data_IF_110752147041
#
_entry.id   IF_110752147041
#
_cell.length_a   1.000
_cell.length_b   1.000
_cell.length_c   1.000
_cell.angle_alpha   90.00
_cell.angle_beta   90.00
_cell.angle_gamma   90.00
#
_symmetry.space_group_name_H-M   'P 1'
#
loop_
_entity.id
_entity.type
_entity.pdbx_description
1 polymer ?
#
# COMPACT_ATOMS: atom_id res chain seq x y z
N UNK A 1 0.23 20.83 16.75
CA UNK A 1 -0.94 20.29 17.25
C UNK A 1 -0.77 19.08 15.45
N UNK A 2 -1.86 17.85 15.93
CA UNK A 2 -2.25 17.61 14.14
C UNK A 2 -2.91 18.06 13.30
N UNK A 3 -2.37 18.38 11.71
CA UNK A 3 -3.02 19.18 11.06
C UNK A 3 -3.55 17.91 10.07
N UNK A 4 -2.64 16.72 9.67
CA UNK A 4 -3.49 15.93 8.55
C UNK A 4 -2.02 14.48 9.05
N UNK A 5 -2.96 13.30 8.31
CA UNK A 5 -2.75 11.95 8.04
C UNK A 5 -1.95 11.76 6.96
N UNK A 6 -0.90 11.60 6.63
CA UNK A 6 -0.31 10.99 5.47
C UNK A 6 -0.52 9.61 5.50
N UNK A 7 -0.88 9.05 4.75
CA UNK A 7 -1.39 7.51 4.81
C UNK A 7 -0.49 6.64 3.58
N UNK A 8 0.13 5.74 3.48
CA UNK A 8 1.08 4.44 2.51
C UNK A 8 0.15 3.30 2.57
N UNK A 9 -0.42 2.60 1.55
CA UNK A 9 -0.62 1.58 1.95
C UNK A 9 -0.60 0.44 0.47
N UNK A 10 -0.35 -1.03 0.50
CA UNK A 10 0.37 -1.40 -1.22
C UNK A 10 -1.12 -2.54 -1.68
N UNK A 11 -1.05 -2.64 -2.19
CA UNK A 11 -1.33 -3.63 -3.37
C UNK A 11 -0.92 -4.97 -2.51
N UNK A 12 -1.67 -6.16 -2.85
CA UNK A 12 -0.90 -7.66 -2.40
C UNK A 12 0.40 -7.80 -3.45
N UNK A 13 1.27 -8.09 -2.42
CA UNK A 13 2.24 -9.02 -2.92
C UNK A 13 3.07 -8.05 -3.79
N UNK A 14 2.90 -7.24 -3.54
CA UNK A 14 4.13 -6.30 -4.17
C UNK A 14 5.64 -4.98 -3.83
N UNK A 15 4.84 -5.73 -1.87
CA UNK A 15 5.88 -4.99 -0.91
C UNK A 15 6.07 -5.88 0.12
N UNK A 16 7.23 -7.10 -0.23
CA UNK A 16 7.92 -8.23 0.58
C UNK A 16 8.20 -7.24 2.19
N UNK A 17 8.29 -8.44 2.96
CA UNK A 17 9.46 -8.02 4.35
C UNK A 17 10.42 -8.12 3.56
N UNK A 18 11.08 -8.76 2.88
CA UNK A 18 12.74 -9.33 2.45
C UNK A 18 12.68 -8.38 1.20
N UNK A 19 11.78 -7.57 0.26
CA UNK A 19 11.93 -6.99 -0.50
C UNK A 19 13.04 -6.30 -0.84
N UNK A 20 14.02 -6.69 -1.95
CA UNK A 20 15.57 -5.37 -2.22
C UNK A 20 15.36 -4.60 -1.70
N UNK A 21 14.62 -3.40 -1.90
CA UNK A 21 14.29 -1.78 -1.76
C UNK A 21 14.47 -1.82 -0.19
N UNK A 22 13.71 -2.67 0.49
CA UNK A 22 13.38 -2.66 1.95
C UNK A 22 12.13 -2.31 2.05
N UNK A 23 11.46 -2.60 3.37
CA UNK A 23 10.33 -2.75 4.02
C UNK A 23 9.97 -2.01 5.52
N UNK A 24 8.89 -1.65 6.33
CA UNK A 24 8.99 -1.45 7.61
C UNK A 24 8.39 -3.15 8.20
N UNK A 25 8.44 -4.18 7.70
CA UNK A 25 8.11 -5.23 8.69
C UNK A 25 9.11 -5.54 8.93
N UNK A 26 8.66 -5.73 10.33
CA UNK A 26 10.13 -6.63 11.54
C UNK A 26 9.74 -7.99 11.89
N UNK A 27 8.96 -8.79 10.94
CA UNK A 27 9.10 -9.96 10.62
C UNK A 27 8.39 -10.77 9.40
N UNK A 28 8.61 -12.25 9.32
CA UNK A 28 8.05 -12.41 8.46
C UNK A 28 7.58 -14.11 8.45
N UNK A 29 6.09 -13.43 8.84
CA UNK A 29 5.10 -14.42 9.30
C UNK A 29 4.87 -15.78 8.33
N UNK A 30 5.21 -15.58 6.41
CA UNK A 30 4.90 -16.89 5.48
C UNK A 30 6.47 -17.44 5.95
N UNK A 31 6.24 -19.11 5.99
CA UNK A 31 7.83 -19.41 5.83
C UNK A 31 8.21 -19.52 4.74
N UNK A 32 7.84 -19.81 3.55
CA UNK A 32 7.67 -19.64 2.16
C UNK A 32 8.46 -18.93 1.82
N UNK A 33 8.23 -17.60 1.82
CA UNK A 33 8.81 -16.02 2.19
C UNK A 33 9.91 -16.12 2.73
N UNK A 34 10.48 -16.83 4.05
CA UNK A 34 11.38 -16.49 4.70
C UNK A 34 12.47 -16.94 4.17
N UNK A 35 11.88 -18.78 3.02
CA UNK A 35 13.46 -18.69 2.76
C UNK A 35 13.92 -18.30 1.47
N UNK A 36 13.41 -16.96 0.83
CA UNK A 36 14.28 -16.11 0.07
C UNK A 36 15.16 -15.10 0.68
N UNK A 37 15.37 -14.98 2.12
CA UNK A 37 16.12 -14.44 2.94
C UNK A 37 15.31 -13.49 3.59
N UNK A 38 16.51 -12.75 4.89
CA UNK A 38 15.86 -11.93 5.99
C UNK A 38 15.55 -10.95 5.57
N UNK A 39 15.28 -10.37 6.69
CA UNK A 39 13.83 -9.00 6.68
C UNK A 39 15.16 -7.82 6.48
N UNK A 40 14.38 -6.96 5.42
CA UNK A 40 15.41 -5.99 4.79
C UNK A 40 14.47 -4.44 5.87
N UNK A 41 14.96 -3.96 6.93
CA UNK A 41 14.32 -2.79 7.50
C UNK A 41 14.38 -1.77 7.09
N UNK A 42 13.44 -0.98 7.00
CA UNK A 42 14.06 0.24 5.96
C UNK A 42 14.37 0.25 4.67
N UNK A 43 14.45 1.29 3.86
CA UNK A 43 14.57 1.82 2.67
C UNK A 43 16.10 1.66 3.04
N UNK A 44 16.80 0.80 1.62
CA UNK A 44 18.21 0.04 1.59
C UNK A 44 19.00 1.38 1.02
N UNK A 45 19.92 1.44 1.28
CA UNK A 45 21.25 2.65 0.32
C UNK A 45 22.29 1.44 0.32
N UNK A 46 22.96 1.61 -1.19
CA UNK A 46 22.42 1.94 -2.55
C UNK A 46 21.06 1.12 -2.57
N UNK A 47 20.10 2.04 -3.41
CA UNK A 47 18.56 1.19 -3.42
C UNK A 47 19.46 -0.09 -5.00
N UNK A 48 18.69 -1.47 -4.61
CA UNK A 48 18.71 -2.47 -5.93
C UNK A 48 19.32 -1.97 -6.82
N UNK A 49 19.78 -2.34 -7.95
CA UNK A 49 19.55 -2.56 -9.20
C UNK A 49 18.51 -3.06 -9.48
N UNK A 50 17.72 -2.78 -11.27
CA UNK A 50 16.76 -3.38 -12.10
C UNK A 50 17.21 -5.27 -11.69
N UNK A 51 18.40 -5.79 -12.24
CA UNK A 51 18.62 -7.07 -12.26
C UNK A 51 18.09 -7.71 -10.91
N UNK A 52 18.73 -7.33 -9.73
CA UNK A 52 18.26 -7.96 -8.48
C UNK A 52 17.00 -8.16 -7.90
N UNK A 53 16.25 -6.72 -8.54
CA UNK A 53 14.63 -6.74 -8.66
C UNK A 53 14.10 -7.68 -8.91
N UNK A 54 14.53 -8.27 -10.40
CA UNK A 54 13.93 -9.08 -10.69
C UNK A 54 14.16 -10.79 -10.74
N UNK A 55 15.76 -11.02 -10.54
CA UNK A 55 15.67 -12.05 -9.89
C UNK A 55 15.05 -12.22 -8.31
N UNK A 56 14.88 -11.65 -7.44
CA UNK A 56 13.82 -11.41 -6.40
C UNK A 56 12.68 -11.82 -6.59
N UNK A 57 12.01 -11.11 -7.64
CA UNK A 57 10.33 -10.77 -8.19
C UNK A 57 10.60 -12.48 -8.90
N UNK A 58 10.67 -13.13 -9.32
CA UNK A 58 10.78 -14.08 -10.34
C UNK A 58 10.81 -15.29 -9.27
N UNK A 59 12.04 -15.14 -8.14
CA UNK A 59 11.97 -16.48 -6.94
C UNK A 59 10.24 -15.85 -6.28
N UNK A 60 10.26 -15.11 -6.07
CA UNK A 60 9.05 -14.58 -4.65
C UNK A 60 7.72 -14.91 -5.65
N UNK A 61 7.06 -14.45 -6.76
CA UNK A 61 6.06 -14.90 -7.43
C UNK A 61 4.95 -16.10 -7.19
N UNK A 62 6.14 -17.36 -7.07
CA UNK A 62 5.92 -18.72 -7.15
C UNK A 62 5.28 -18.95 -5.49
N UNK A 63 5.74 -17.98 -4.81
CA UNK A 63 5.83 -18.22 -3.24
C UNK A 63 4.45 -17.60 -2.88
N UNK A 64 4.00 -16.70 -3.33
CA UNK A 64 2.43 -15.92 -2.82
C UNK A 64 1.25 -16.97 -2.92
N UNK A 65 0.57 -16.80 -2.46
CA UNK A 65 -0.51 -17.38 -2.33
C UNK A 65 -2.07 -17.26 -3.30
N UNK A 66 -1.46 -15.89 -4.29
CA UNK A 66 -2.17 -15.56 -5.66
C UNK A 66 -1.05 -14.93 -6.29
N UNK A 67 -1.52 -13.86 -7.63
CA UNK A 67 -0.65 -13.07 -8.66
C UNK A 67 -0.61 -12.20 -7.61
N UNK A 68 0.29 -11.43 -7.52
CA UNK A 68 0.51 -9.76 -7.05
C UNK A 68 -0.76 -8.73 -8.00
N UNK A 69 -1.16 -7.70 -7.49
CA UNK A 69 -2.08 -7.19 -8.08
C UNK A 69 -1.09 -5.63 -8.43
N UNK A 70 -0.85 -5.23 -9.41
CA UNK A 70 -0.76 -4.27 -9.67
C UNK A 70 -1.73 -3.58 -10.65
N UNK A 71 -1.58 -2.37 -10.02
CA UNK A 71 -2.54 -0.90 -10.54
C UNK A 71 -2.13 -0.14 -11.89
N UNK A 72 -3.31 -0.03 -12.88
CA UNK A 72 -2.93 -0.15 -14.10
C UNK A 72 -3.83 0.94 -14.85
N UNK A 73 -3.17 1.50 -16.16
CA UNK A 73 -4.18 3.07 -16.64
C UNK A 73 -5.49 2.59 -16.45
N UNK A 74 -5.92 1.11 -16.50
CA UNK A 74 -7.56 0.93 -16.43
C UNK A 74 -7.82 0.86 -15.05
N UNK A 75 -7.12 0.59 -14.43
CA UNK A 75 -8.09 0.21 -13.02
C UNK A 75 -7.40 1.35 -11.96
N UNK A 76 -6.76 2.54 -12.14
CA UNK A 76 -6.56 3.30 -11.18
C UNK A 76 -7.68 4.90 -11.35
N UNK A 77 -8.63 5.05 -12.69
CA UNK A 77 -9.31 6.15 -12.75
C UNK A 77 -10.54 5.45 -11.80
N UNK A 78 -10.73 4.20 -11.26
CA UNK A 78 -12.21 3.44 -10.84
C UNK A 78 -11.16 3.58 -8.98
N UNK A 79 -10.11 3.07 -8.65
CA UNK A 79 -9.85 3.38 -7.35
C UNK A 79 -9.84 4.53 -7.59
N UNK A 80 -9.67 5.79 -8.10
CA UNK A 80 -9.40 7.16 -7.68
C UNK A 80 -11.04 7.79 -7.37
N UNK A 81 -11.69 7.07 -8.42
CA UNK A 81 -13.72 7.69 -8.15
C UNK A 81 -13.83 7.09 -6.83
N UNK A 82 -13.86 5.42 -6.46
CA UNK A 82 -13.61 5.49 -5.01
C UNK A 82 -13.35 5.56 -3.97
N UNK A 83 -11.94 6.29 -4.17
CA UNK A 83 -11.64 7.48 -2.88
C UNK A 83 -12.02 8.51 -3.00
N UNK A 84 -12.65 9.27 -4.14
CA UNK A 84 -13.60 9.74 -4.10
C UNK A 84 -15.25 10.44 -3.38
N UNK A 85 -15.75 9.11 -3.73
CA UNK A 85 -17.25 8.71 -2.61
C UNK A 85 -16.32 8.68 -1.71
N UNK A 86 -15.54 8.10 -0.78
CA UNK A 86 -15.41 7.60 0.65
C UNK A 86 -15.63 9.15 1.05
N UNK A 87 -14.04 10.43 0.66
CA UNK A 87 -14.18 11.63 0.95
C UNK A 87 -15.15 12.10 1.04
N UNK A 88 -15.94 12.15 0.22
CA UNK A 88 -17.84 13.10 0.24
C UNK A 88 -18.39 12.26 0.58
N UNK A 89 -18.62 10.90 1.01
CA UNK A 89 -19.65 9.97 1.98
C UNK A 89 -19.28 10.57 3.34
N UNK A 90 -18.00 11.16 3.80
CA UNK A 90 -17.10 11.00 5.04
C UNK A 90 -16.43 12.17 5.44
N UNK A 91 -16.88 13.19 4.33
CA UNK A 91 -16.63 15.26 4.62
C UNK A 91 -15.24 15.18 4.51
N UNK A 92 -14.72 14.54 4.26
CA UNK A 92 -13.10 14.10 4.16
C UNK A 92 -12.58 15.30 3.06
N UNK A 93 -11.05 16.43 3.90
CA UNK A 93 -10.45 16.84 3.42
C UNK A 93 -9.22 16.31 2.88
N UNK A 94 -9.11 15.91 1.39
CA UNK A 94 -8.27 15.37 0.74
C UNK A 94 -6.97 16.19 0.17
N UNK A 95 -5.81 16.65 0.88
CA UNK A 95 -5.09 17.73 0.35
C UNK A 95 -4.01 16.91 -1.11
N UNK A 96 -3.63 15.77 -0.84
CA UNK A 96 -2.97 14.78 -1.93
C UNK A 96 -3.66 13.68 -1.92
N UNK A 97 -3.40 12.94 -2.97
CA UNK A 97 -3.25 11.32 -3.46
C UNK A 97 -2.84 11.00 -4.22
N UNK A 98 -1.79 9.84 -4.09
CA UNK A 98 -1.17 9.56 -5.42
C UNK A 98 -1.39 7.92 -5.61
N UNK A 99 -1.91 7.53 -6.77
CA UNK A 99 -2.30 6.14 -6.90
C UNK A 99 -0.95 5.55 -7.99
N UNK A 100 -0.20 4.99 -7.22
CA UNK A 100 0.76 4.88 -7.92
C UNK A 100 0.55 3.29 -8.68
N UNK A 101 1.25 2.18 -9.34
CA UNK A 101 0.73 0.53 -9.55
C UNK A 101 1.25 -0.17 -8.37
N UNK A 102 1.90 -0.23 -7.50
CA UNK A 102 2.32 -1.04 -6.39
C UNK A 102 1.55 -0.80 -5.00
N UNK A 103 1.36 0.83 -4.85
CA UNK A 103 0.71 1.63 -3.54
C UNK A 103 -0.29 2.95 -3.97
N UNK A 104 -0.59 3.65 -2.53
CA UNK A 104 -1.35 4.84 -2.78
C UNK A 104 -0.62 5.31 -1.75
N UNK A 105 -0.33 6.65 -1.66
CA UNK A 105 -0.10 7.65 -0.58
C UNK A 105 -1.54 8.88 -1.10
N UNK A 106 -1.86 8.66 0.52
CA UNK A 106 -3.25 9.88 0.46
C UNK A 106 -2.93 10.81 1.83
N UNK A 107 -2.97 12.12 2.13
CA UNK A 107 -2.88 13.18 2.77
C UNK A 107 -4.33 13.31 3.15
N UNK A 108 -4.75 13.62 4.24
CA UNK A 108 -6.35 13.56 4.70
C UNK A 108 -6.10 14.49 6.13
N UNK A 109 -6.65 15.64 5.83
CA UNK A 109 -6.71 16.65 7.01
C UNK A 109 -7.22 16.08 8.11
N UNK A 110 -6.73 16.39 9.22
CA UNK A 110 -7.53 15.68 10.65
C UNK A 110 -8.90 15.90 10.17
N UNK A 111 -9.40 14.58 10.69
CA UNK A 111 -11.26 14.49 10.83
C UNK A 111 -11.51 13.92 11.83
N UNK A 112 -12.48 13.70 12.18
CA UNK A 112 -12.84 12.92 13.55
C UNK A 112 -12.98 11.32 13.64
N UNK A 113 -12.50 10.78 12.20
CA UNK A 113 -12.06 9.48 12.06
C UNK A 113 -10.36 9.36 11.69
N UNK A 114 -10.37 7.81 12.30
CA UNK A 114 -9.05 7.51 12.63
C UNK A 114 -8.40 7.20 11.35
N UNK A 115 -7.22 7.50 10.69
CA UNK A 115 -6.75 7.03 9.82
C UNK A 115 -6.53 6.05 9.11
N UNK A 116 -6.39 4.81 10.65
CA UNK A 116 -7.14 3.38 9.75
C UNK A 116 -8.15 3.01 9.09
N UNK A 117 -9.44 3.82 9.78
CA UNK A 117 -10.37 3.49 9.20
C UNK A 117 -10.81 3.88 8.12
N UNK A 118 -10.54 4.97 7.90
CA UNK A 118 -10.31 5.82 6.63
C UNK A 118 -9.74 4.78 5.57
N UNK A 119 -9.15 4.60 5.57
CA UNK A 119 -7.77 3.51 4.87
C UNK A 119 -8.74 2.02 4.83
N UNK A 120 -9.20 1.80 5.67
CA UNK A 120 -10.25 0.48 5.69
C UNK A 120 -11.39 1.04 4.62
N UNK A 121 -11.99 2.09 4.49
CA UNK A 121 -13.07 2.34 3.94
C UNK A 121 -12.63 2.44 2.29
N UNK A 122 -11.28 3.15 1.96
CA UNK A 122 -10.63 3.42 1.00
C UNK A 122 -10.68 2.50 0.48
N UNK A 123 -9.82 1.46 0.58
CA UNK A 123 -9.77 0.15 0.31
C UNK A 123 -10.58 -0.93 -0.34
N UNK A 124 -11.94 -1.03 0.99
CA UNK A 124 -13.00 -1.19 0.60
C UNK A 124 -14.13 -1.44 -0.81
N UNK A 125 -13.93 0.68 -0.79
CA UNK A 125 -14.54 0.97 -1.93
C UNK A 125 -14.27 0.44 -3.13
N UNK A 126 -12.86 0.85 -2.95
CA UNK A 126 -12.11 0.53 -4.09
C UNK A 126 -12.11 -1.15 -5.03
N UNK A 127 -11.79 -2.27 -3.69
CA UNK A 127 -11.69 -3.44 -3.78
C UNK A 127 -13.84 -3.84 -5.13
N UNK A 128 -14.92 -3.13 -4.34
CA UNK A 128 -15.78 -2.81 -4.79
C UNK A 128 -16.00 -2.24 -6.51
N UNK A 129 -15.43 -1.25 -6.74
CA UNK A 129 -15.47 -0.41 -7.67
C UNK A 129 -14.48 -1.32 -8.59
N UNK A 130 -13.58 -2.05 -8.15
CA UNK A 130 -12.63 -2.80 -9.15
C UNK A 130 -13.56 -4.43 -9.23
N UNK A 131 -14.75 -4.51 -8.54
CA UNK A 131 -15.56 -6.15 -8.91
C UNK A 131 -13.98 -6.66 -8.42
N UNK A 132 -13.07 -6.68 -7.61
CA UNK A 132 -11.99 -7.64 -7.53
C UNK A 132 -12.20 -8.47 -5.85
N UNK A 133 -12.00 -9.59 -5.88
CA UNK A 133 -12.34 -10.67 -4.77
C UNK A 133 -10.78 -11.75 -5.14
N UNK A 134 -10.20 -12.25 -4.17
CA UNK A 134 -10.13 -11.70 -3.10
C UNK A 134 -9.69 -10.07 -3.22
N UNK A 135 -9.41 -9.10 -2.12
CA UNK A 135 -9.12 -7.64 -1.96
C UNK A 135 -7.76 -7.51 -2.76
N UNK A 136 -7.98 -6.36 -3.49
CA UNK A 136 -5.90 -5.88 -4.01
C UNK A 136 -5.03 -5.47 -3.48
N UNK A 137 -6.31 -5.35 -2.43
CA UNK A 137 -4.77 -4.43 -1.33
C UNK A 137 -4.32 -5.44 -0.11
N UNK A 138 -2.67 -5.27 0.54
CA UNK A 138 -2.32 -5.69 1.41
C UNK A 138 -3.15 -5.16 2.78
N UNK A 139 -3.09 -6.02 3.89
CA UNK A 139 -3.47 -6.09 5.48
C UNK A 139 -2.72 -4.60 6.06
N UNK A 140 -3.21 -3.53 6.60
CA UNK A 140 -2.64 -2.17 7.37
C UNK A 140 -2.52 -1.04 6.61
N UNK A 141 -1.62 -0.30 6.70
CA UNK A 141 -1.03 0.53 6.18
C UNK A 141 -0.01 1.41 7.33
N UNK A 142 0.83 1.59 6.40
CA UNK A 142 2.03 2.74 7.29
C UNK A 142 1.17 3.97 6.86
N UNK A 143 1.33 4.77 8.62
CA UNK A 143 0.81 6.55 8.54
C UNK A 143 1.77 6.91 9.33
N UNK A 144 1.88 8.43 9.06
CA UNK A 144 2.73 9.47 9.74
C UNK A 144 1.49 10.78 9.98
N UNK A 145 1.90 11.34 11.20
CA UNK A 145 1.20 12.34 11.69
C UNK A 145 2.25 13.64 11.35
N UNK A 146 0.95 14.56 10.49
CA UNK A 146 2.07 15.88 10.09
C UNK A 146 1.13 17.02 10.79
N UNK A 147 2.29 17.30 11.33
CA UNK A 147 1.92 18.47 12.63
C UNK A 147 2.76 19.79 12.38
N UNK A 148 2.31 20.95 12.92
CA UNK A 148 2.54 22.16 12.73
C UNK A 148 3.92 22.85 13.32
N UNK A 149 4.18 21.54 13.96
CA UNK A 149 6.07 21.92 14.59
C UNK A 149 6.73 20.68 14.49
#
# INVERSE_FOLDING_TARGET
MILAYHAIFTTYGTWLPNDPRGSYSKEIYNQELALLGDIRYGRQNPQPDKERLRRFWTAAEPKLSRRPFFLDSATRPLVARAFGEVARRLGLVVRACAILNDHVHVVVMRSGHRIEYLVGQLKATATRALAQAPTPWARGCWKVFLNDE
#
